data_IF_390508253610
#
_entry.id   IF_390508253610
#
_cell.length_a   1.000
_cell.length_b   1.000
_cell.length_c   1.000
_cell.angle_alpha   90.00
_cell.angle_beta   90.00
_cell.angle_gamma   90.00
#
_symmetry.space_group_name_H-M   'P 1'
#
loop_
_entity.id
_entity.type
_entity.pdbx_description
1 polymer ?
#
# COMPACT_ATOMS: atom_id res chain seq x y z
N UNK A 1 -80.42 -22.69 -21.66
CA UNK A 1 -80.63 -21.67 -21.49
C UNK A 1 -80.45 -20.93 -20.16
N UNK A 2 -79.11 -20.71 -20.06
CA UNK A 2 -78.32 -20.45 -18.60
C UNK A 2 -79.04 -20.74 -17.26
N UNK A 3 -78.27 -21.34 -16.59
CA UNK A 3 -77.68 -21.03 -15.18
C UNK A 3 -76.78 -20.51 -14.31
N UNK A 4 -76.84 -19.34 -13.34
CA UNK A 4 -76.30 -19.06 -12.32
C UNK A 4 -74.40 -18.53 -12.18
N UNK A 5 -74.62 -16.95 -12.57
CA UNK A 5 -74.14 -16.01 -11.48
C UNK A 5 -72.68 -16.64 -10.23
N UNK A 6 -71.73 -15.69 -9.87
CA UNK A 6 -70.96 -15.45 -8.78
C UNK A 6 -70.16 -16.20 -8.51
N UNK A 7 -68.48 -16.63 -8.33
CA UNK A 7 -67.93 -14.85 -7.92
C UNK A 7 -66.18 -15.00 -8.75
N UNK A 8 -66.45 -13.97 -9.31
CA UNK A 8 -64.85 -13.28 -9.64
C UNK A 8 -64.40 -12.94 -8.13
N UNK A 9 -63.10 -13.50 -7.49
CA UNK A 9 -62.18 -13.39 -6.77
C UNK A 9 -61.53 -12.09 -6.89
N UNK A 10 -62.50 -10.64 -6.57
CA UNK A 10 -61.92 -9.49 -6.21
C UNK A 10 -60.75 -9.12 -5.54
N UNK A 11 -59.60 -9.66 -6.28
CA UNK A 11 -58.36 -9.19 -5.31
C UNK A 11 -57.85 -7.44 -5.23
N UNK A 12 -58.19 -7.24 -4.41
CA UNK A 12 -58.28 -5.68 -3.98
C UNK A 12 -56.03 -5.19 -4.33
N UNK A 13 -55.89 -5.02 -5.56
CA UNK A 13 -54.73 -3.90 -5.65
C UNK A 13 -54.57 -2.87 -5.03
N UNK A 14 -53.87 -2.93 -3.99
CA UNK A 14 -53.91 -2.12 -2.51
C UNK A 14 -53.13 -0.94 -3.66
N UNK A 15 -53.26 0.59 -3.95
CA UNK A 15 -52.58 1.67 -3.90
C UNK A 15 -51.85 2.43 -3.10
N UNK A 16 -50.61 2.55 -3.33
CA UNK A 16 -49.57 3.60 -2.37
C UNK A 16 -48.71 2.70 -1.40
N UNK A 17 -47.99 1.77 -1.95
CA UNK A 17 -46.84 2.40 -1.47
C UNK A 17 -45.81 3.41 -1.95
N UNK A 18 -46.21 4.86 -0.78
CA UNK A 18 -45.12 5.79 -1.46
C UNK A 18 -43.90 5.57 -0.68
N UNK A 19 -42.91 5.66 -2.38
CA UNK A 19 -41.57 5.45 -1.60
C UNK A 19 -41.13 6.57 -0.84
N UNK A 20 -40.35 6.67 0.04
CA UNK A 20 -40.28 8.28 0.86
C UNK A 20 -39.45 8.96 -0.41
N UNK A 21 -39.71 10.34 -0.79
CA UNK A 21 -38.21 10.78 -1.52
C UNK A 21 -36.74 10.54 -0.76
N UNK A 22 -36.11 9.67 -1.26
CA UNK A 22 -34.45 9.03 -1.39
C UNK A 22 -34.31 11.15 -1.55
N UNK A 23 -33.78 11.49 -0.88
CA UNK A 23 -32.99 12.67 -0.44
C UNK A 23 -31.72 11.91 -1.31
N UNK A 24 -32.00 11.76 -2.32
CA UNK A 24 -30.32 11.76 -3.47
C UNK A 24 -29.88 13.33 -3.52
N UNK A 25 -29.29 13.58 -2.44
CA UNK A 25 -28.39 14.72 -3.31
C UNK A 25 -27.39 13.70 -3.97
N UNK A 26 -27.56 13.55 -5.19
CA UNK A 26 -27.03 12.23 -6.23
C UNK A 26 -25.88 13.88 -6.73
N UNK A 27 -24.78 13.34 -6.06
CA UNK A 27 -23.57 13.78 -7.15
C UNK A 27 -23.74 12.64 -7.77
N UNK A 28 -24.32 12.97 -9.60
CA UNK A 28 -23.93 12.51 -10.27
C UNK A 28 -22.85 11.64 -10.78
N UNK A 29 -22.36 10.67 -10.10
CA UNK A 29 -20.74 10.37 -9.98
C UNK A 29 -20.87 9.29 -11.96
N UNK A 30 -19.89 10.69 -12.31
CA UNK A 30 -19.94 9.73 -13.65
C UNK A 30 -19.51 8.09 -13.97
N UNK A 31 -20.22 7.42 -14.29
CA UNK A 31 -20.00 6.24 -14.45
C UNK A 31 -18.69 5.46 -14.89
N UNK A 32 -18.14 6.56 -15.97
CA UNK A 32 -16.71 6.59 -15.95
C UNK A 32 -15.50 6.80 -14.88
N UNK A 33 -15.84 7.54 -14.01
CA UNK A 33 -14.96 8.19 -13.02
C UNK A 33 -15.07 6.93 -12.14
N UNK A 34 -15.86 5.43 -12.12
CA UNK A 34 -15.88 4.65 -11.04
C UNK A 34 -15.37 3.50 -11.67
N UNK A 35 -15.67 3.50 -12.88
CA UNK A 35 -14.98 1.99 -13.85
C UNK A 35 -13.39 2.19 -13.91
N UNK A 36 -13.21 3.70 -14.18
CA UNK A 36 -11.41 4.43 -14.06
C UNK A 36 -11.30 3.68 -12.13
N UNK A 37 -11.96 4.38 -11.40
CA UNK A 37 -10.85 4.20 -10.12
C UNK A 37 -11.11 2.35 -9.84
N UNK A 38 -11.90 1.69 -10.22
CA UNK A 38 -11.86 -0.03 -10.52
C UNK A 38 -10.79 -0.09 -11.01
N UNK A 39 -10.73 -0.19 -12.14
CA UNK A 39 -9.36 -0.56 -13.18
C UNK A 39 -8.01 -0.22 -12.42
N UNK A 40 -8.32 0.69 -12.14
CA UNK A 40 -6.38 1.16 -11.77
C UNK A 40 -6.39 0.45 -10.31
N UNK A 41 -7.87 0.14 -9.88
CA UNK A 41 -7.16 -0.75 -8.36
C UNK A 41 -7.06 -2.05 -8.63
N UNK A 42 -7.68 -2.44 -10.01
CA UNK A 42 -7.04 -3.55 -10.24
C UNK A 42 -5.65 -3.72 -10.71
N UNK A 43 -4.99 -3.31 -11.84
CA UNK A 43 -3.61 -2.75 -12.40
C UNK A 43 -2.74 -2.78 -11.03
N UNK A 44 -3.00 -1.65 -9.84
CA UNK A 44 -1.94 -2.06 -9.34
C UNK A 44 -1.88 -3.57 -8.12
N UNK A 45 -3.35 -4.19 -7.86
CA UNK A 45 -2.69 -5.55 -7.24
C UNK A 45 -2.31 -6.06 -8.16
N UNK A 46 -2.61 -6.36 -9.44
CA UNK A 46 -1.68 -7.36 -10.53
C UNK A 46 -0.49 -6.99 -10.35
N UNK A 47 0.17 -5.50 -10.24
CA UNK A 47 2.11 -5.04 -10.37
C UNK A 47 2.40 -5.34 -9.25
N UNK A 48 1.55 -4.99 -7.70
CA UNK A 48 2.07 -5.62 -6.97
C UNK A 48 2.92 -7.30 -6.49
N UNK A 49 1.76 -8.01 -6.85
CA UNK A 49 1.74 -9.74 -6.90
C UNK A 49 3.20 -9.74 -7.90
N UNK A 50 3.21 -9.05 -8.95
CA UNK A 50 4.01 -9.20 -10.29
C UNK A 50 5.62 -8.56 -9.47
N UNK A 51 5.87 -7.70 -8.94
CA UNK A 51 6.60 -7.62 -8.13
C UNK A 51 7.32 -8.17 -7.40
N UNK A 52 6.36 -8.48 -5.94
CA UNK A 52 6.73 -9.83 -5.29
C UNK A 52 7.17 -10.72 -5.83
N UNK A 53 6.81 -11.01 -7.05
CA UNK A 53 7.01 -12.51 -7.67
C UNK A 53 8.39 -12.50 -8.11
N UNK A 54 9.15 -11.04 -8.24
CA UNK A 54 10.04 -10.67 -9.35
C UNK A 54 11.61 -10.88 -7.91
N UNK A 55 11.10 -10.25 -7.06
CA UNK A 55 11.60 -9.71 -5.68
C UNK A 55 11.95 -11.16 -5.34
N UNK A 56 11.16 -12.14 -4.85
CA UNK A 56 11.37 -13.64 -4.33
C UNK A 56 12.02 -14.19 -5.27
N UNK A 57 12.14 -14.37 -6.96
CA UNK A 57 12.74 -15.31 -7.41
C UNK A 57 14.37 -14.43 -7.70
N UNK A 58 14.74 -13.20 -7.67
CA UNK A 58 15.66 -12.43 -7.30
C UNK A 58 16.51 -13.30 -5.86
N UNK A 59 15.79 -13.26 -4.92
CA UNK A 59 16.16 -13.59 -3.43
C UNK A 59 16.66 -15.06 -3.99
N UNK A 60 15.63 -15.88 -4.39
CA UNK A 60 16.26 -17.48 -4.30
C UNK A 60 17.65 -18.03 -5.35
N UNK A 61 17.31 -17.32 -6.28
CA UNK A 61 18.94 -16.86 -7.21
C UNK A 61 20.16 -16.76 -6.70
N UNK A 62 20.01 -15.95 -5.71
CA UNK A 62 21.23 -15.25 -4.93
C UNK A 62 21.48 -15.34 -3.81
N UNK A 63 20.69 -16.22 -2.77
CA UNK A 63 20.81 -16.33 -1.49
C UNK A 63 21.89 -17.79 -1.63
N UNK A 64 22.06 -18.21 -2.15
CA UNK A 64 23.38 -19.29 -2.79
C UNK A 64 24.70 -18.75 -2.44
N UNK A 65 24.99 -17.60 -3.29
CA UNK A 65 25.96 -16.68 -2.94
C UNK A 65 26.47 -16.03 -1.69
N UNK A 66 24.98 -15.69 -0.97
CA UNK A 66 24.89 -14.73 -0.09
C UNK A 66 25.33 -16.01 1.12
N UNK A 67 25.31 -17.07 1.29
CA UNK A 67 25.77 -17.55 2.50
C UNK A 67 26.61 -18.34 2.32
N UNK A 68 27.81 -18.09 1.32
CA UNK A 68 28.58 -18.67 0.94
C UNK A 68 29.68 -17.36 1.33
N UNK A 69 29.46 -16.51 0.96
CA UNK A 69 29.85 -15.29 1.12
C UNK A 69 30.07 -14.55 2.74
N UNK A 70 28.68 -14.25 2.71
CA UNK A 70 28.64 -13.38 4.17
C UNK A 70 28.31 -14.09 5.31
N UNK A 71 27.63 -14.86 4.97
CA UNK A 71 27.64 -16.04 6.34
C UNK A 71 29.31 -16.64 7.02
N UNK A 72 30.01 -16.85 5.87
CA UNK A 72 31.32 -17.02 6.62
C UNK A 72 32.27 -16.13 7.01
N UNK A 73 31.66 -14.97 6.18
CA UNK A 73 33.21 -14.06 6.36
C UNK A 73 32.24 -12.80 7.98
N UNK A 74 33.30 -12.15 7.97
CA UNK A 74 33.07 -11.31 9.67
C UNK A 74 31.67 -10.21 9.24
N UNK A 75 31.40 -10.36 9.96
CA UNK A 75 29.63 -9.46 10.26
C UNK A 75 30.26 -8.09 10.26
N UNK A 76 30.19 -7.49 9.21
CA UNK A 76 30.59 -5.64 9.60
C UNK A 76 28.81 -5.30 9.40
N UNK A 77 28.88 -3.90 9.94
CA UNK A 77 27.74 -2.55 9.81
C UNK A 77 27.39 -2.96 8.23
N UNK A 78 27.86 -2.80 7.30
CA UNK A 78 27.65 -2.94 5.85
C UNK A 78 26.73 -4.38 5.58
N UNK A 79 27.05 -5.25 5.70
CA UNK A 79 26.62 -6.25 5.44
C UNK A 79 25.20 -6.44 6.44
N UNK A 80 25.50 -6.00 7.30
CA UNK A 80 23.83 -6.27 8.13
C UNK A 80 23.20 -5.22 7.48
N UNK A 81 23.21 -4.21 7.11
CA UNK A 81 22.32 -3.23 6.44
C UNK A 81 22.55 -3.68 5.23
N UNK A 82 22.81 -4.48 4.15
CA UNK A 82 22.61 -4.85 2.72
C UNK A 82 21.34 -6.11 3.21
N UNK A 83 21.45 -7.42 4.51
CA UNK A 83 20.56 -7.81 4.72
C UNK A 83 19.20 -7.20 5.15
N UNK A 84 19.42 -6.19 6.34
CA UNK A 84 18.43 -5.60 6.41
C UNK A 84 17.37 -4.97 4.84
N UNK A 85 18.14 -4.07 3.93
CA UNK A 85 17.31 -4.06 2.97
C UNK A 85 16.64 -5.00 2.09
N UNK A 86 17.59 -5.90 1.86
CA UNK A 86 17.10 -6.91 1.37
C UNK A 86 15.79 -8.02 1.87
N UNK A 87 15.93 -8.42 3.27
CA UNK A 87 15.05 -9.19 3.44
C UNK A 87 13.16 -8.21 4.32
N UNK A 88 13.67 -6.95 3.91
CA UNK A 88 12.42 -5.93 4.47
C UNK A 88 11.67 -5.72 3.30
N UNK A 89 11.79 -5.79 1.91
CA UNK A 89 11.68 -5.90 0.61
C UNK A 89 10.96 -7.37 0.31
N UNK A 90 11.28 -8.56 1.10
CA UNK A 90 10.57 -9.69 1.46
C UNK A 90 9.87 -9.70 2.19
N UNK A 91 9.62 -9.36 3.43
CA UNK A 91 8.68 -8.79 4.27
C UNK A 91 7.64 -7.92 3.93
N UNK A 92 8.01 -7.09 3.35
CA UNK A 92 6.48 -6.17 2.20
C UNK A 92 5.87 -6.95 1.28
N UNK A 93 6.73 -7.84 0.24
CA UNK A 93 5.77 -8.77 -0.64
C UNK A 93 5.11 -9.74 0.20
N UNK A 94 5.47 -10.49 1.30
CA UNK A 94 4.86 -11.33 1.40
C UNK A 94 2.89 -11.06 2.69
N UNK A 95 3.18 -9.82 3.51
CA UNK A 95 2.45 -8.91 4.32
C UNK A 95 1.61 -8.12 2.94
N UNK A 96 1.86 -7.67 1.99
CA UNK A 96 1.51 -7.69 0.44
C UNK A 96 -0.08 -8.72 0.20
N UNK A 97 0.69 -9.69 0.05
CA UNK A 97 -0.31 -11.31 0.00
C UNK A 97 -1.71 -11.01 0.62
N UNK A 98 -1.27 -10.98 1.92
CA UNK A 98 -2.28 -11.54 3.26
C UNK A 98 -3.83 -10.10 2.91
N UNK A 99 -3.35 -9.11 2.38
CA UNK A 99 -4.87 -8.60 1.85
C UNK A 99 -5.22 -7.52 2.86
N UNK A 100 -5.71 -7.74 3.99
CA UNK A 100 -5.64 -6.84 5.48
C UNK A 100 -4.94 -5.29 5.58
N UNK A 101 -5.69 -4.59 5.26
CA UNK A 101 -5.43 -3.12 5.37
C UNK A 101 -4.38 -2.75 4.24
N UNK A 102 -4.27 -3.79 3.33
CA UNK A 102 -3.39 -3.44 2.12
C UNK A 102 -2.74 -1.75 2.02
N UNK A 103 -3.43 -0.85 1.97
CA UNK A 103 -3.23 0.20 1.09
C UNK A 103 -2.58 1.32 2.32
N UNK A 104 -3.07 1.08 3.74
CA UNK A 104 -2.73 1.76 4.79
C UNK A 104 -1.41 1.32 4.91
N UNK A 105 -1.25 0.05 5.30
CA UNK A 105 0.12 -0.63 5.28
C UNK A 105 1.13 -0.10 4.28
N UNK A 106 1.01 -0.94 3.37
CA UNK A 106 1.73 0.03 2.12
C UNK A 106 2.26 1.45 2.18
N UNK A 107 1.19 2.35 2.39
CA UNK A 107 1.63 3.54 2.45
C UNK A 107 2.74 4.21 3.62
N UNK A 108 2.44 3.01 4.88
CA UNK A 108 3.23 3.57 6.02
C UNK A 108 4.69 2.81 6.08
N UNK A 109 4.58 1.39 5.39
CA UNK A 109 5.89 0.78 5.06
C UNK A 109 7.01 1.03 4.33
N UNK A 110 6.27 1.72 3.44
CA UNK A 110 7.25 2.32 1.92
C UNK A 110 7.84 3.58 2.88
N UNK A 111 7.09 4.22 3.28
CA UNK A 111 7.20 5.79 3.46
C UNK A 111 8.06 5.70 4.57
N UNK A 112 8.29 4.60 6.05
CA UNK A 112 8.73 4.63 6.71
C UNK A 112 10.56 3.83 7.16
N UNK A 113 9.65 2.57 6.40
CA UNK A 113 11.07 1.72 6.73
C UNK A 113 11.77 1.89 5.80
N UNK A 114 11.73 1.50 4.65
CA UNK A 114 12.52 1.52 3.32
C UNK A 114 13.34 3.00 3.13
N UNK A 115 12.50 4.27 3.48
CA UNK A 115 13.42 5.35 3.26
C UNK A 115 14.00 5.61 4.24
N UNK A 116 14.08 4.78 5.59
CA UNK A 116 15.18 4.77 6.63
C UNK A 116 16.06 4.05 6.02
N UNK A 117 15.87 2.94 5.66
CA UNK A 117 16.78 2.12 5.16
C UNK A 117 18.06 2.54 3.95
N UNK A 118 17.41 3.06 2.73
CA UNK A 118 17.79 3.54 2.44
C UNK A 118 18.96 4.89 2.33
N UNK A 119 18.16 5.68 3.65
CA UNK A 119 19.04 6.99 4.06
C UNK A 119 20.26 6.56 5.11
N UNK A 120 20.32 5.31 5.49
CA UNK A 120 21.22 4.62 6.73
C UNK A 120 22.36 4.62 5.69
N UNK A 121 22.16 4.01 4.24
CA UNK A 121 22.84 3.32 3.63
C UNK A 121 23.61 4.43 2.75
N UNK A 122 22.53 5.83 2.42
CA UNK A 122 23.38 6.89 1.81
C UNK A 122 23.90 7.50 2.53
N UNK A 123 23.80 7.42 3.92
CA UNK A 123 24.66 8.27 5.28
C UNK A 123 26.12 7.37 5.56
N UNK A 124 25.82 6.22 5.72
CA UNK A 124 27.27 4.99 5.45
C UNK A 124 27.99 5.69 4.42
N UNK A 125 27.58 5.61 2.80
CA UNK A 125 28.37 5.93 1.70
C UNK A 125 29.20 6.92 2.20
N UNK A 126 28.15 8.21 2.15
CA UNK A 126 28.72 9.61 2.30
C UNK A 126 29.68 10.01 3.37
N UNK A 127 29.54 9.27 4.68
CA UNK A 127 30.17 9.12 5.77
C UNK A 127 31.58 8.85 5.74
N UNK A 128 32.09 7.72 4.74
CA UNK A 128 32.93 7.03 4.21
C UNK A 128 33.70 7.95 2.99
N UNK A 129 32.87 8.77 2.52
CA UNK A 129 33.54 9.80 1.24
C UNK A 129 33.60 11.29 2.00
N UNK A 130 33.23 11.41 3.04
CA UNK A 130 33.93 12.93 3.68
C UNK A 130 34.91 12.88 4.63
N UNK A 131 35.21 11.60 4.71
CA UNK A 131 36.38 11.51 6.31
C UNK A 131 35.87 12.35 7.13
N UNK A 132 34.69 11.17 7.74
CA UNK A 132 34.12 11.37 8.73
C UNK A 132 33.94 12.98 9.26
N UNK A 133 33.67 13.89 8.13
CA UNK A 133 33.39 15.16 8.67
C UNK A 133 31.95 15.49 9.49
N UNK A 134 31.65 15.29 10.44
CA UNK A 134 30.28 15.05 11.53
C UNK A 134 29.16 16.36 11.02
N UNK A 135 29.55 17.91 10.59
CA UNK A 135 29.15 18.80 9.96
C UNK A 135 28.14 18.58 8.92
N UNK A 136 28.35 17.74 8.29
CA UNK A 136 27.81 17.15 6.77
C UNK A 136 27.14 16.34 6.89
N UNK A 137 27.09 15.24 7.90
CA UNK A 137 26.30 14.01 8.36
C UNK A 137 25.22 14.75 9.46
N UNK A 138 25.06 15.83 9.49
CA UNK A 138 24.11 16.37 10.87
C UNK A 138 23.01 17.08 9.70
N UNK A 139 23.44 17.69 9.09
CA UNK A 139 22.83 18.27 8.23
C UNK A 139 21.80 17.70 7.12
N UNK A 140 22.07 16.53 6.62
CA UNK A 140 21.92 15.55 6.00
C UNK A 140 20.53 14.45 6.55
N UNK A 141 21.19 13.75 7.86
CA UNK A 141 20.21 13.43 8.84
C UNK A 141 19.22 14.87 9.30
N UNK A 142 19.22 15.92 9.36
CA UNK A 142 18.53 17.05 9.65
C UNK A 142 17.01 17.33 8.47
N UNK A 143 17.84 17.43 7.23
CA UNK A 143 17.06 17.70 6.37
C UNK A 143 16.20 16.49 5.85
N UNK A 144 16.38 14.92 6.26
CA UNK A 144 15.81 13.76 6.25
C UNK A 144 14.74 13.60 7.62
N UNK A 145 15.09 14.75 8.14
CA UNK A 145 14.00 14.69 9.46
C UNK A 145 13.12 15.23 9.50
N UNK A 146 13.31 16.95 8.42
CA UNK A 146 11.77 17.61 7.82
C UNK A 146 11.48 16.88 7.26
N UNK A 147 12.22 16.59 6.05
CA UNK A 147 11.30 15.70 5.02
C UNK A 147 10.18 14.72 5.71
N UNK A 148 10.54 13.95 6.52
CA UNK A 148 9.79 13.09 7.00
C UNK A 148 8.73 13.36 8.23
N UNK A 149 8.88 14.52 8.91
CA UNK A 149 7.86 14.92 9.62
C UNK A 149 6.61 15.45 8.24
N UNK A 150 7.32 16.18 7.25
CA UNK A 150 6.39 16.81 5.83
C UNK A 150 5.40 15.80 5.84
N UNK A 151 6.09 14.30 5.53
CA UNK A 151 5.28 13.51 4.93
C UNK A 151 4.19 12.61 5.91
N UNK A 152 4.62 12.77 7.07
CA UNK A 152 3.80 12.12 8.26
C UNK A 152 2.08 12.88 8.02
N UNK A 153 2.41 14.29 7.98
CA UNK A 153 1.90 15.49 7.94
C UNK A 153 0.63 15.35 7.07
N UNK A 154 1.56 14.92 6.11
CA UNK A 154 0.27 14.73 4.52
C UNK A 154 -0.29 13.39 4.75
N UNK A 155 0.37 12.29 4.82
CA UNK A 155 -0.30 10.88 5.10
C UNK A 155 -1.10 11.04 5.93
N UNK A 156 -1.00 11.73 7.17
CA UNK A 156 -2.33 11.47 8.40
C UNK A 156 -3.29 12.90 8.02
N UNK A 157 -3.43 13.74 7.32
CA UNK A 157 -4.15 14.60 6.30
C UNK A 157 -5.28 13.70 5.49
N UNK A 158 -4.51 12.77 4.82
CA UNK A 158 -5.18 11.93 3.76
C UNK A 158 -6.01 10.73 4.39
N UNK A 159 -4.93 9.96 5.18
CA UNK A 159 -6.24 8.86 6.28
C UNK A 159 -7.48 9.66 7.06
N UNK A 160 -7.58 10.89 7.34
CA UNK A 160 -8.25 11.53 8.09
C UNK A 160 -9.64 11.79 7.22
N UNK A 161 -9.33 12.28 6.10
CA UNK A 161 -10.48 12.24 5.12
C UNK A 161 -10.66 11.18 4.21
N UNK A 162 -10.51 9.95 4.64
CA UNK A 162 -10.47 8.69 4.46
C UNK A 162 -11.65 8.23 4.87
N UNK A 163 -11.50 8.13 6.48
CA UNK A 163 -12.49 7.65 7.75
C UNK A 163 -13.39 8.84 7.53
#
# INVERSE_FOLDING_TARGET
MQPMRERKQHLPLQPGFSCPPRMESAVEVPADLVVSSLTDLYYSRYTALSWGIIIVFDHLITVGQEVELVWKERFTLASALFFVNRYYALFAAIFNCYGYNWLQWQAWTAIFAQSAITQAILILRVRALYLNNRTVTLVIVGNFLVAMAAVIVINHHMLAQLT
#
